data_IF_716750663223
#
_entry.id   IF_716750663223
#
_cell.length_a   1.000
_cell.length_b   1.000
_cell.length_c   1.000
_cell.angle_alpha   90.00
_cell.angle_beta   90.00
_cell.angle_gamma   90.00
#
_symmetry.space_group_name_H-M   'P 1'
#
loop_
_entity.id
_entity.type
_entity.pdbx_description
1 polymer ?
#
# COMPACT_ATOMS: atom_id res chain seq x y z
N UNK A 1 59.08 -48.98 19.85
CA UNK A 1 58.55 -48.43 18.36
C UNK A 1 58.92 -47.06 18.68
N UNK A 2 59.67 -46.37 18.45
CA UNK A 2 60.09 -44.94 18.00
C UNK A 2 58.78 -44.68 16.96
N UNK A 3 58.57 -43.37 16.97
CA UNK A 3 58.88 -42.44 16.24
C UNK A 3 58.68 -40.96 17.12
N UNK A 4 59.85 -40.13 17.04
CA UNK A 4 60.01 -39.03 17.32
C UNK A 4 59.29 -37.65 16.98
N UNK A 5 59.82 -36.56 17.13
CA UNK A 5 59.20 -35.28 16.55
C UNK A 5 57.60 -34.27 16.24
N UNK A 6 57.73 -32.96 16.94
CA UNK A 6 58.16 -31.94 16.98
C UNK A 6 57.89 -30.81 17.69
N UNK A 7 58.69 -29.76 18.51
CA UNK A 7 57.85 -29.14 19.20
C UNK A 7 57.32 -27.82 17.49
N UNK A 8 56.36 -27.43 17.80
CA UNK A 8 55.62 -26.51 17.09
C UNK A 8 55.36 -25.49 17.70
N UNK A 9 56.07 -24.23 17.69
CA UNK A 9 56.35 -22.79 18.31
C UNK A 9 55.15 -22.08 18.19
N UNK A 10 54.18 -21.61 19.03
CA UNK A 10 53.23 -20.82 18.64
C UNK A 10 53.66 -19.52 17.81
N UNK A 11 53.26 -19.13 16.89
CA UNK A 11 53.38 -17.55 16.18
C UNK A 11 52.48 -16.40 17.19
N UNK A 12 53.41 -15.91 17.79
CA UNK A 12 52.55 -14.13 18.18
C UNK A 12 51.76 -13.88 17.42
N UNK A 13 50.84 -13.20 18.29
CA UNK A 13 49.84 -12.93 18.36
C UNK A 13 49.37 -12.16 16.19
N UNK A 14 48.77 -11.96 15.89
CA UNK A 14 48.18 -11.39 14.73
C UNK A 14 47.54 -9.80 15.48
N UNK A 15 47.86 -8.43 15.35
CA UNK A 15 46.96 -7.30 15.14
C UNK A 15 45.62 -7.93 14.85
N UNK A 16 44.54 -7.41 15.85
CA UNK A 16 43.13 -7.72 15.27
C UNK A 16 42.94 -6.63 14.44
N UNK A 17 43.06 -7.32 12.97
CA UNK A 17 42.84 -6.47 11.78
C UNK A 17 41.23 -6.18 11.26
N UNK A 18 40.97 -4.72 11.14
CA UNK A 18 39.97 -4.40 11.33
C UNK A 18 38.26 -5.01 10.25
N UNK A 19 37.20 -5.20 10.54
CA UNK A 19 36.60 -5.83 9.87
C UNK A 19 36.78 -5.13 8.08
N UNK A 20 37.33 -5.90 7.06
CA UNK A 20 37.41 -5.06 6.03
C UNK A 20 35.95 -4.75 5.49
N UNK A 21 35.49 -3.93 5.03
CA UNK A 21 34.01 -4.02 4.22
C UNK A 21 34.29 -4.31 3.06
N UNK A 22 33.24 -5.06 1.91
CA UNK A 22 33.36 -5.46 1.06
C UNK A 22 32.26 -5.17 -0.09
N UNK A 23 32.60 -4.91 -1.12
CA UNK A 23 31.92 -4.62 -2.27
C UNK A 23 31.10 -5.07 -2.83
N UNK A 24 29.40 -5.39 -2.37
CA UNK A 24 28.28 -6.47 -2.52
C UNK A 24 28.12 -6.25 -4.31
N UNK A 25 28.84 -5.76 -5.00
CA UNK A 25 28.48 -5.99 -6.44
C UNK A 25 30.00 -6.22 -6.76
N UNK A 26 30.92 -6.38 -6.77
CA UNK A 26 31.98 -6.94 -7.54
C UNK A 26 33.17 -7.65 -6.34
N UNK A 27 32.65 -7.92 -5.35
CA UNK A 27 33.16 -8.32 -4.32
C UNK A 27 34.25 -8.51 -3.90
N UNK A 28 35.36 -7.04 -4.08
CA UNK A 28 36.43 -6.88 -4.04
C UNK A 28 36.19 -6.23 -2.45
N UNK A 29 37.51 -5.68 -2.01
CA UNK A 29 37.55 -4.95 -0.31
C UNK A 29 37.14 -3.32 -0.89
N UNK A 30 36.18 -2.71 0.42
CA UNK A 30 36.38 -1.32 -0.46
C UNK A 30 37.60 -0.69 0.35
N UNK A 31 37.97 0.01 -0.48
CA UNK A 31 39.12 1.14 0.27
C UNK A 31 39.37 1.70 1.54
N UNK A 32 40.26 0.89 2.56
CA UNK A 32 40.41 1.90 4.01
C UNK A 32 40.61 2.93 3.80
N UNK A 33 40.13 3.92 4.31
CA UNK A 33 40.47 5.05 4.51
C UNK A 33 41.75 5.54 5.37
N UNK A 34 42.88 5.23 4.87
CA UNK A 34 44.55 5.45 5.56
C UNK A 34 45.00 6.51 5.38
N UNK A 35 44.53 7.34 6.95
CA UNK A 35 44.99 8.64 7.45
C UNK A 35 46.64 8.79 7.55
N UNK A 36 47.40 8.84 6.16
CA UNK A 36 48.61 8.82 5.96
C UNK A 36 48.97 10.39 5.70
N UNK A 37 50.47 10.75 6.42
CA UNK A 37 50.85 11.70 6.06
C UNK A 37 51.09 12.56 4.65
N UNK A 38 51.25 11.49 3.88
CA UNK A 38 51.56 12.55 2.47
C UNK A 38 50.06 12.05 1.46
N UNK A 39 49.22 12.43 1.52
CA UNK A 39 48.19 12.73 0.67
C UNK A 39 48.62 13.05 -1.08
N UNK A 40 48.50 11.70 -1.66
CA UNK A 40 48.32 11.21 -2.59
C UNK A 40 46.92 11.40 -2.54
N UNK A 41 45.82 12.61 -3.45
CA UNK A 41 44.60 12.40 -3.44
C UNK A 41 43.80 11.27 -3.57
N UNK A 42 43.74 10.34 -3.00
CA UNK A 42 42.40 9.07 -3.12
C UNK A 42 40.98 9.65 -2.67
N UNK A 43 41.00 11.05 -3.37
CA UNK A 43 38.98 11.26 -3.27
C UNK A 43 37.74 10.37 -3.37
N UNK A 44 38.30 9.55 -4.40
CA UNK A 44 36.96 8.97 -4.49
C UNK A 44 37.17 6.95 -4.92
N UNK A 45 37.11 6.53 -3.68
CA UNK A 45 37.45 5.41 -3.78
C UNK A 45 36.44 4.08 -3.36
N UNK A 46 35.51 4.93 -2.68
CA UNK A 46 34.07 4.48 -2.12
C UNK A 46 32.99 5.24 -2.20
N UNK A 47 32.13 4.95 -2.39
CA UNK A 47 30.55 5.87 -2.17
C UNK A 47 29.98 5.43 -0.89
N UNK A 48 29.02 6.18 0.25
CA UNK A 48 28.63 5.92 1.03
C UNK A 48 26.75 6.34 0.31
N UNK A 49 26.13 5.44 0.39
CA UNK A 49 24.64 5.70 0.22
C UNK A 49 23.74 6.18 1.54
N UNK A 50 22.57 7.03 1.15
CA UNK A 50 21.75 7.48 2.56
C UNK A 50 21.15 6.27 3.13
N UNK A 51 21.28 4.89 2.61
CA UNK A 51 20.81 4.17 3.55
C UNK A 51 22.20 2.84 4.27
N UNK A 52 23.21 3.68 4.57
CA UNK A 52 24.47 3.14 5.22
C UNK A 52 25.55 2.22 4.24
N UNK A 53 25.10 1.99 3.25
CA UNK A 53 25.32 0.62 2.69
C UNK A 53 26.58 1.03 1.17
N UNK A 54 27.74 0.58 1.47
CA UNK A 54 28.65 1.32 0.92
C UNK A 54 29.40 0.12 0.20
N UNK A 55 29.81 1.52 -1.61
CA UNK A 55 30.12 0.14 -2.75
C UNK A 55 31.18 0.97 -3.43
N UNK A 56 31.90 0.06 -4.22
CA UNK A 56 33.05 0.76 -4.78
C UNK A 56 32.50 1.97 -6.30
N UNK A 57 33.05 2.91 -6.34
CA UNK A 57 32.72 4.11 -7.17
C UNK A 57 32.57 3.98 -8.36
N UNK A 58 33.34 2.61 -9.22
CA UNK A 58 33.30 1.89 -10.06
C UNK A 58 31.56 1.21 -10.18
N UNK A 59 31.90 0.87 -9.54
CA UNK A 59 30.45 -0.20 -9.31
C UNK A 59 28.90 -0.02 -9.25
N UNK A 60 29.02 1.27 -8.85
CA UNK A 60 28.02 2.14 -8.44
C UNK A 60 27.78 3.16 -9.63
N UNK A 61 28.82 4.04 -10.02
CA UNK A 61 28.49 4.58 -11.52
C UNK A 61 28.29 3.92 -12.51
N UNK A 62 28.93 2.58 -12.57
CA UNK A 62 28.24 1.27 -13.89
C UNK A 62 26.32 1.32 -13.35
N UNK A 63 26.34 0.83 -12.43
CA UNK A 63 24.76 0.40 -11.71
C UNK A 63 23.76 1.61 -11.99
N UNK A 64 24.42 2.84 -11.89
CA UNK A 64 23.43 4.21 -11.78
C UNK A 64 23.08 4.13 -13.49
N UNK A 65 24.73 4.49 -13.80
CA UNK A 65 24.65 4.77 -15.62
C UNK A 65 23.66 3.63 -16.20
N UNK A 66 23.75 2.26 -15.96
CA UNK A 66 23.04 1.65 -16.70
C UNK A 66 21.50 1.72 -16.43
N UNK A 67 21.34 1.64 -14.93
CA UNK A 67 19.77 2.10 -14.96
C UNK A 67 18.82 3.42 -15.36
N UNK A 68 19.56 4.73 -15.67
CA UNK A 68 19.30 5.78 -16.04
C UNK A 68 19.24 5.44 -17.75
N UNK A 69 20.53 5.29 -18.21
CA UNK A 69 19.96 4.57 -19.47
C UNK A 69 18.98 3.43 -20.03
N UNK A 70 18.87 2.63 -19.25
CA UNK A 70 17.65 1.73 -19.75
C UNK A 70 16.33 2.24 -19.04
N UNK A 71 16.16 3.80 -18.66
CA UNK A 71 15.03 4.33 -18.12
C UNK A 71 14.74 4.06 -16.99
N UNK A 72 15.36 3.35 -15.82
CA UNK A 72 14.85 2.81 -14.42
C UNK A 72 15.03 3.33 -13.42
N UNK A 73 14.25 4.61 -13.63
CA UNK A 73 14.88 5.68 -12.80
C UNK A 73 13.40 5.75 -11.55
N UNK A 74 12.46 5.11 -11.58
CA UNK A 74 11.46 4.76 -10.66
C UNK A 74 12.01 4.59 -9.65
N UNK A 75 11.33 5.28 -8.28
CA UNK A 75 11.85 4.72 -7.04
C UNK A 75 11.63 3.51 -6.54
N UNK A 76 10.72 2.31 -7.11
CA UNK A 76 10.94 0.88 -7.01
C UNK A 76 12.25 0.21 -8.09
N UNK A 77 12.80 0.82 -8.90
CA UNK A 77 13.63 0.26 -9.94
C UNK A 77 15.02 0.94 -10.16
N UNK A 78 15.04 2.25 -9.58
CA UNK A 78 16.54 2.64 -9.10
C UNK A 78 16.63 2.37 -7.62
N UNK A 79 16.55 1.48 -6.84
CA UNK A 79 16.96 1.31 -5.43
C UNK A 79 18.64 0.66 -5.19
N UNK A 80 18.81 0.77 -3.53
CA UNK A 80 19.93 0.22 -3.68
C UNK A 80 20.10 -1.22 -4.15
N UNK A 81 21.42 -1.37 -4.22
CA UNK A 81 21.87 -2.83 -4.78
C UNK A 81 21.53 -4.32 -3.94
N UNK A 82 21.45 -3.79 -2.78
CA UNK A 82 22.19 -4.76 -1.14
C UNK A 82 20.42 -5.55 -1.72
N UNK A 83 20.47 -6.78 -1.77
CA UNK A 83 19.24 -7.61 -1.66
C UNK A 83 18.10 -7.50 -0.64
N UNK A 84 18.18 -7.75 0.98
CA UNK A 84 17.96 -6.72 1.85
C UNK A 84 17.33 -5.39 1.92
N UNK A 85 18.27 -4.84 1.34
CA UNK A 85 17.83 -3.03 1.38
C UNK A 85 16.87 -2.91 0.24
N UNK A 86 15.68 -2.22 0.47
CA UNK A 86 14.73 -1.88 -0.95
C UNK A 86 14.43 -0.21 -0.74
N UNK A 87 15.83 0.89 -0.35
CA UNK A 87 15.78 1.71 -0.21
C UNK A 87 15.99 2.40 -1.34
N UNK A 88 15.16 3.42 -2.11
CA UNK A 88 15.65 4.12 -3.43
C UNK A 88 16.62 5.06 -3.04
N UNK A 89 17.27 4.87 -4.59
CA UNK A 89 18.64 6.23 -4.44
C UNK A 89 17.71 7.24 -4.58
N UNK A 90 17.71 8.56 -3.63
CA UNK A 90 17.99 9.93 -3.59
C UNK A 90 19.08 10.60 -4.45
N UNK A 91 18.26 12.06 -5.17
CA UNK A 91 18.93 12.99 -5.82
C UNK A 91 20.61 12.89 -5.35
N UNK A 92 21.09 13.17 -3.74
CA UNK A 92 22.14 13.35 -3.35
C UNK A 92 22.95 12.00 -3.25
N UNK A 93 22.05 11.23 -3.66
CA UNK A 93 22.97 9.63 -4.20
C UNK A 93 23.23 9.54 -5.17
N UNK A 94 22.50 9.49 -6.30
CA UNK A 94 22.44 9.79 -7.52
C UNK A 94 23.89 10.75 -7.94
N UNK A 95 23.75 12.13 -7.51
CA UNK A 95 24.72 13.08 -7.55
C UNK A 95 26.16 12.50 -7.28
N UNK A 96 26.23 11.38 -5.91
CA UNK A 96 27.81 11.35 -5.83
C UNK A 96 28.46 10.31 -6.72
N UNK A 97 27.38 9.87 -7.49
CA UNK A 97 27.90 8.56 -8.41
C UNK A 97 27.62 8.66 -9.50
N UNK A 98 27.41 9.96 -10.27
CA UNK A 98 27.79 10.12 -11.78
C UNK A 98 28.04 11.60 -11.77
N UNK A 99 28.52 12.11 -13.19
CA UNK A 99 28.67 13.04 -13.85
C UNK A 99 27.94 13.85 -14.34
N UNK A 100 27.81 15.20 -13.89
CA UNK A 100 26.54 16.02 -14.21
C UNK A 100 25.84 16.10 -15.36
N UNK A 101 26.43 15.83 -16.17
CA UNK A 101 25.77 15.21 -17.45
C UNK A 101 24.45 14.53 -17.89
N UNK A 102 24.89 12.87 -16.92
CA UNK A 102 24.18 12.26 -16.62
C UNK A 102 23.34 12.54 -15.66
N UNK A 103 23.36 13.24 -14.21
CA UNK A 103 22.67 13.89 -13.47
C UNK A 103 21.27 14.16 -14.13
N UNK A 104 21.72 15.19 -15.29
CA UNK A 104 20.82 16.42 -16.14
C UNK A 104 19.74 15.25 -16.78
N UNK A 105 20.18 14.11 -17.10
CA UNK A 105 19.60 13.04 -18.16
C UNK A 105 18.67 11.98 -17.28
N UNK A 106 18.82 12.09 -16.00
CA UNK A 106 17.72 11.90 -14.48
C UNK A 106 16.91 12.81 -14.68
N UNK A 107 17.13 13.88 -13.99
CA UNK A 107 16.15 14.60 -13.90
C UNK A 107 15.12 14.97 -15.33
N UNK A 108 15.56 14.61 -16.05
CA UNK A 108 14.74 14.83 -17.46
C UNK A 108 14.01 13.63 -17.44
N UNK A 109 14.21 12.54 -17.13
CA UNK A 109 13.54 11.34 -17.17
C UNK A 109 12.29 11.56 -15.96
N UNK A 110 12.78 11.74 -14.78
CA UNK A 110 11.66 12.36 -13.67
C UNK A 110 10.54 13.06 -13.96
N UNK A 111 10.99 14.58 -14.83
CA UNK A 111 10.41 15.32 -15.47
C UNK A 111 8.86 14.40 -16.50
N UNK A 112 9.72 13.56 -17.17
CA UNK A 112 8.89 13.35 -18.13
C UNK A 112 7.48 12.36 -17.36
N UNK A 113 8.28 11.16 -16.52
CA UNK A 113 7.35 10.73 -15.47
C UNK A 113 6.15 10.72 -15.03
N UNK A 114 6.59 12.65 -14.12
CA UNK A 114 5.93 13.68 -13.15
C UNK A 114 4.69 13.92 -14.36
N UNK A 115 5.10 14.26 -15.44
CA UNK A 115 4.57 14.89 -16.36
C UNK A 115 3.32 13.64 -17.15
N UNK A 116 3.40 12.70 -17.30
CA UNK A 116 2.96 11.74 -17.89
C UNK A 116 2.05 11.08 -16.58
N UNK A 117 2.30 11.12 -15.53
CA UNK A 117 1.51 10.76 -13.82
C UNK A 117 0.55 11.83 -13.86
N UNK A 118 0.87 13.44 -14.25
CA UNK A 118 -0.48 14.46 -14.18
C UNK A 118 -1.28 13.75 -15.45
N UNK A 119 -0.96 13.37 -16.72
CA UNK A 119 -2.02 12.93 -17.53
C UNK A 119 -3.14 12.28 -17.37
N UNK A 120 -2.24 11.28 -16.30
CA UNK A 120 -3.20 10.07 -16.40
C UNK A 120 -4.19 10.41 -15.21
N UNK A 121 -3.35 10.83 -14.07
CA UNK A 121 -4.25 11.60 -12.87
C UNK A 121 -5.22 12.44 -13.04
N UNK A 122 -5.56 13.39 -14.38
CA UNK A 122 -6.55 14.45 -15.15
C UNK A 122 -7.07 13.04 -15.72
N UNK A 123 -6.80 12.24 -16.38
CA UNK A 123 -7.83 11.42 -17.16
C UNK A 123 -8.18 10.80 -16.25
N UNK A 124 -8.23 9.84 -14.85
CA UNK A 124 -8.72 8.93 -14.11
C UNK A 124 -9.52 10.03 -13.42
N UNK A 125 -9.29 11.33 -13.13
CA UNK A 125 -10.32 11.98 -12.08
C UNK A 125 -11.04 12.48 -13.10
N UNK A 126 -11.20 12.61 -14.28
CA UNK A 126 -12.20 12.85 -15.76
C UNK A 126 -13.24 11.58 -15.79
N UNK A 127 -12.41 10.08 -15.10
CA UNK A 127 -13.10 9.18 -15.69
C UNK A 127 -14.29 8.64 -14.34
N UNK A 128 -13.69 9.43 -12.82
CA UNK A 128 -14.36 9.17 -12.06
C UNK A 128 -15.39 10.08 -11.78
N UNK A 129 -15.66 11.08 -11.89
CA UNK A 129 -16.17 12.54 -11.96
C UNK A 129 -17.78 12.48 -11.68
N UNK A 130 -17.90 11.73 -12.79
CA UNK A 130 -19.19 11.29 -12.53
C UNK A 130 -20.24 9.73 -12.42
N UNK A 131 -18.69 9.36 -12.00
CA UNK A 131 -19.41 7.95 -11.32
C UNK A 131 -19.87 7.48 -9.54
N UNK A 132 -20.60 7.12 -9.14
CA UNK A 132 -21.03 6.63 -7.85
C UNK A 132 -19.43 5.23 -7.39
N UNK A 133 -19.35 4.72 -8.50
CA UNK A 133 -17.98 3.74 -7.58
C UNK A 133 -17.02 4.19 -8.35
N UNK A 134 -15.59 4.34 -8.29
CA UNK A 134 -14.70 4.23 -9.14
C UNK A 134 -14.12 3.50 -10.04
N UNK A 135 -13.73 4.07 -11.70
CA UNK A 135 -13.67 3.26 -12.02
C UNK A 135 -12.05 2.53 -12.23
N UNK A 136 -11.26 3.14 -11.90
CA UNK A 136 -9.54 3.43 -11.75
C UNK A 136 -9.42 3.91 -10.23
N UNK A 137 -8.79 3.31 -9.35
CA UNK A 137 -8.01 3.22 -8.45
C UNK A 137 -6.72 2.50 -7.58
N UNK A 138 -5.92 3.26 -7.20
CA UNK A 138 -4.80 2.54 -6.81
C UNK A 138 -4.66 1.30 -5.86
N UNK A 139 -3.96 0.70 -5.91
CA UNK A 139 -3.78 -0.71 -4.94
C UNK A 139 -3.45 -0.12 -3.33
N UNK A 140 -3.85 -0.26 -2.16
CA UNK A 140 -3.57 0.27 -1.20
C UNK A 140 -2.42 -0.48 -0.45
N UNK A 141 -1.42 -1.15 -1.16
CA UNK A 141 -0.38 -1.47 -0.51
C UNK A 141 0.84 -1.24 -1.51
N UNK A 142 0.81 -1.18 -2.55
CA UNK A 142 1.83 -1.04 -4.24
C UNK A 142 1.31 0.56 -4.64
N UNK A 143 0.07 0.96 -4.67
CA UNK A 143 -0.27 2.41 -5.11
C UNK A 143 -0.55 2.20 -6.97
N UNK A 144 -0.10 0.90 -7.25
CA UNK A 144 -0.41 0.58 -8.65
C UNK A 144 -1.70 1.06 -8.88
N UNK A 145 -2.33 1.94 -10.19
CA UNK A 145 -3.33 2.12 -10.58
C UNK A 145 -4.03 1.11 -11.21
N UNK A 146 -5.09 0.07 -10.73
CA UNK A 146 -5.55 -0.65 -11.59
C UNK A 146 -7.42 -0.30 -12.08
N UNK A 147 -7.04 -1.22 -12.86
CA UNK A 147 -8.80 -0.77 -13.86
C UNK A 147 -9.54 -1.57 -13.70
N UNK A 148 -11.03 -1.04 -12.93
CA UNK A 148 -12.10 -2.07 -12.45
C UNK A 148 -12.91 -2.73 -13.72
N UNK A 149 -12.71 -4.32 -14.38
CA UNK A 149 -13.51 -4.55 -15.06
C UNK A 149 -14.83 -5.08 -14.03
N UNK A 150 -15.94 -4.94 -14.34
CA UNK A 150 -17.42 -5.17 -13.73
C UNK A 150 -17.15 -6.21 -12.65
N UNK A 151 -18.03 -6.42 -11.75
CA UNK A 151 -17.93 -8.13 -10.86
C UNK A 151 -17.84 -7.61 -9.56
N UNK A 152 -17.12 -8.70 -8.74
CA UNK A 152 -17.19 -8.60 -7.38
C UNK A 152 -16.37 -7.63 -6.90
N UNK A 153 -16.14 -7.16 -5.94
CA UNK A 153 -15.79 -5.97 -5.27
C UNK A 153 -14.81 -5.91 -4.29
N UNK A 154 -13.96 -7.58 -4.44
CA UNK A 154 -12.80 -8.14 -3.97
C UNK A 154 -11.66 -8.36 -5.02
N UNK A 155 -10.73 -7.71 -4.77
CA UNK A 155 -9.91 -7.46 -5.90
C UNK A 155 -8.54 -7.98 -5.71
N UNK A 156 -7.64 -8.92 -6.55
CA UNK A 156 -6.38 -8.84 -6.36
C UNK A 156 -5.11 -8.27 -6.71
N UNK A 157 -4.25 -7.67 -6.67
CA UNK A 157 -3.43 -6.63 -7.26
C UNK A 157 -2.55 -7.19 -8.30
N UNK A 158 -2.79 -7.06 -9.05
CA UNK A 158 -1.55 -8.25 -10.34
C UNK A 158 -0.22 -7.73 -10.14
N UNK A 159 0.04 -6.92 -9.58
CA UNK A 159 1.65 -6.37 -8.87
C UNK A 159 1.98 -7.10 -7.79
N UNK A 160 1.39 -6.64 -7.01
CA UNK A 160 1.75 -6.89 -5.54
C UNK A 160 1.33 -7.80 -4.98
N UNK A 161 -0.07 -8.86 -5.81
CA UNK A 161 -0.81 -10.07 -5.07
C UNK A 161 -1.46 -9.84 -3.97
N UNK A 162 -1.60 -7.98 -3.20
CA UNK A 162 -2.58 -7.55 -1.96
C UNK A 162 -3.79 -7.70 -2.71
N UNK A 163 -4.70 -8.31 -2.04
CA UNK A 163 -6.14 -8.59 -1.75
C UNK A 163 -6.73 -7.71 -1.40
N UNK A 164 -7.98 -7.10 -1.86
CA UNK A 164 -8.18 -5.73 -0.96
C UNK A 164 -10.16 -5.45 -1.32
N UNK A 165 -11.12 -4.58 -1.02
CA UNK A 165 -12.42 -4.61 -1.04
C UNK A 165 -11.90 -3.06 -2.20
N UNK A 166 -12.96 -3.04 -3.29
CA UNK A 166 -12.94 -1.86 -4.13
C UNK A 166 -12.88 -0.52 -3.56
N UNK A 167 -14.14 -0.46 -2.78
CA UNK A 167 -15.24 0.15 -2.52
C UNK A 167 -14.42 1.14 -0.68
N UNK A 168 -13.50 0.58 -0.04
CA UNK A 168 -13.42 0.84 0.83
C UNK A 168 -11.68 0.79 1.33
N UNK A 169 -10.81 0.02 0.25
CA UNK A 169 -9.15 0.06 0.54
C UNK A 169 -8.67 -0.71 1.46
N UNK A 170 -10.00 -1.59 2.36
CA UNK A 170 -9.11 -2.82 3.30
C UNK A 170 -8.79 -3.51 2.73
N UNK A 171 -8.28 -4.58 3.82
CA UNK A 171 -7.91 -5.91 3.33
C UNK A 171 -9.31 -6.82 4.40
N UNK A 172 -9.81 -7.31 3.45
CA UNK A 172 -10.57 -8.58 2.91
C UNK A 172 -11.86 -8.51 4.09
N UNK A 173 -12.23 -7.71 4.61
CA UNK A 173 -13.62 -7.77 5.47
C UNK A 173 -14.70 -6.27 5.34
N UNK A 174 -14.89 -6.39 4.24
CA UNK A 174 -16.16 -4.82 4.03
C UNK A 174 -17.64 -5.48 4.11
N UNK A 175 -17.30 -6.89 4.25
CA UNK A 175 -19.00 -7.29 4.11
C UNK A 175 -19.24 -7.50 5.26
N UNK A 176 -18.26 -7.39 6.80
CA UNK A 176 -18.74 -7.48 8.46
C UNK A 176 -19.11 -6.23 8.62
N UNK A 177 -18.15 -5.16 7.92
CA UNK A 177 -18.30 -3.96 8.79
C UNK A 177 -19.45 -2.92 8.74
N UNK A 178 -20.23 -3.54 7.62
CA UNK A 178 -21.35 -2.58 6.69
C UNK A 178 -22.46 -3.30 8.07
N UNK A 179 -22.51 -4.94 8.23
CA UNK A 179 -23.60 -5.92 8.56
C UNK A 179 -23.71 -5.34 10.55
N UNK A 180 -21.88 -5.19 11.03
CA UNK A 180 -21.79 -4.81 12.32
C UNK A 180 -21.78 -3.60 12.70
N UNK A 181 -21.94 -2.64 12.06
CA UNK A 181 -22.10 -1.45 12.08
C UNK A 181 -23.40 -1.00 12.42
N UNK A 182 -24.41 -1.95 12.86
CA UNK A 182 -26.05 -1.49 13.13
C UNK A 182 -25.67 -1.92 14.86
N UNK A 183 -25.20 -1.40 15.86
CA UNK A 183 -24.85 -0.55 17.05
C UNK A 183 -26.04 -1.72 18.06
N UNK A 184 -27.11 -2.26 17.35
CA UNK A 184 -28.06 -2.38 18.52
C UNK A 184 -29.19 -4.05 18.15
N UNK A 185 -29.38 -4.03 17.09
CA UNK A 185 -30.02 -5.22 16.61
C UNK A 185 -30.12 -5.86 14.81
N UNK A 186 -29.58 -6.84 14.35
CA UNK A 186 -29.60 -7.08 12.71
C UNK A 186 -29.23 -6.00 11.35
N UNK A 187 -28.56 -6.72 10.07
CA UNK A 187 -27.83 -6.19 9.07
C UNK A 187 -29.22 -5.27 8.75
N UNK A 188 -29.86 -5.30 8.74
CA UNK A 188 -31.68 -4.48 8.53
C UNK A 188 -32.30 -4.26 9.05
N UNK A 189 -33.32 -2.98 8.77
CA UNK A 189 -34.67 -2.69 9.68
C UNK A 189 -35.65 -4.09 9.98
N UNK A 190 -35.88 -4.26 9.24
CA UNK A 190 -36.70 -5.73 9.23
C UNK A 190 -36.10 -6.43 10.23
N UNK A 191 -35.11 -7.03 10.37
CA UNK A 191 -34.71 -7.88 10.84
C UNK A 191 -34.24 -7.45 12.63
N UNK A 192 -34.01 -5.92 12.71
CA UNK A 192 -33.75 -5.46 13.81
C UNK A 192 -35.92 -5.37 14.82
N UNK A 193 -36.78 -5.07 13.89
CA UNK A 193 -38.52 -4.98 14.69
C UNK A 193 -38.48 -5.99 14.84
N UNK A 194 -38.37 -7.37 14.06
CA UNK A 194 -38.13 -8.59 14.70
C UNK A 194 -37.68 -8.81 16.14
N UNK A 195 -36.40 -8.93 15.70
CA UNK A 195 -35.51 -9.67 17.07
C UNK A 195 -35.83 -8.39 18.57
N UNK A 196 -36.15 -6.71 18.41
CA UNK A 196 -36.97 -5.77 19.32
C UNK A 196 -38.18 -6.44 20.06
N UNK A 197 -39.05 -7.26 19.21
CA UNK A 197 -40.35 -7.36 19.24
C UNK A 197 -40.14 -8.72 19.90
N UNK A 198 -39.51 -10.03 19.83
CA UNK A 198 -39.05 -11.26 20.39
C UNK A 198 -38.69 -10.32 21.98
N UNK A 199 -37.88 -10.08 22.03
CA UNK A 199 -36.93 -9.23 23.18
C UNK A 199 -38.28 -8.57 24.08
N UNK A 200 -38.88 -7.64 23.89
CA UNK A 200 -39.93 -7.00 24.56
C UNK A 200 -41.06 -8.21 25.21
N UNK A 201 -41.37 -9.27 24.22
CA UNK A 201 -42.20 -9.85 24.17
C UNK A 201 -41.76 -11.29 25.26
N UNK A 202 -40.60 -11.44 25.31
CA UNK A 202 -40.50 -12.00 26.27
C UNK A 202 -40.05 -11.84 27.79
N UNK A 203 -40.10 -10.80 27.46
CA UNK A 203 -39.93 -10.00 29.04
C UNK A 203 -40.84 -9.65 29.39
N UNK A 204 -42.02 -9.08 28.67
CA UNK A 204 -43.67 -9.28 29.50
C UNK A 204 -44.57 -10.26 29.76
N UNK A 205 -43.75 -11.68 29.99
CA UNK A 205 -44.16 -13.04 30.34
C UNK A 205 -45.57 -13.26 29.51
N UNK A 206 -45.58 -12.67 28.66
CA UNK A 206 -47.50 -13.36 27.92
C UNK A 206 -47.47 -15.52 26.93
N UNK A 207 -48.45 -15.59 27.70
CA UNK A 207 -48.55 -17.07 27.46
C UNK A 207 -49.24 -17.38 26.00
N UNK A 208 -48.84 -18.64 26.11
CA UNK A 208 -48.86 -19.36 24.29
C UNK A 208 -50.48 -18.72 23.99
N UNK A 209 -51.39 -18.38 24.86
CA UNK A 209 -52.86 -18.14 23.90
C UNK A 209 -52.67 -16.53 24.20
N UNK A 210 -52.28 -15.76 24.65
CA UNK A 210 -52.01 -14.44 23.99
C UNK A 210 -51.48 -14.18 22.40
N UNK A 211 -50.22 -15.38 22.25
CA UNK A 211 -49.41 -14.75 21.28
C UNK A 211 -49.73 -14.91 19.71
N UNK A 212 -51.03 -15.46 19.57
CA UNK A 212 -51.45 -15.29 18.47
C UNK A 212 -52.44 -14.42 17.87
N UNK A 213 -53.19 -13.95 18.93
CA UNK A 213 -54.40 -12.40 18.22
C UNK A 213 -52.76 -11.43 18.12
N UNK A 214 -51.80 -11.51 18.71
CA UNK A 214 -50.94 -9.99 19.09
C UNK A 214 -50.13 -10.54 17.74
N UNK A 215 -49.30 -12.06 17.40
CA UNK A 215 -48.54 -12.28 16.03
C UNK A 215 -49.30 -11.87 14.58
N UNK A 216 -50.68 -12.13 14.66
CA UNK A 216 -51.57 -11.92 14.23
C UNK A 216 -51.51 -10.65 12.78
N UNK A 217 -51.23 -9.40 14.28
CA UNK A 217 -51.43 -8.08 14.06
C UNK A 217 -50.10 -8.02 13.72
N UNK A 218 -48.66 -7.99 14.89
CA UNK A 218 -47.49 -7.38 14.98
C UNK A 218 -46.43 -7.87 13.85
N UNK A 219 -47.02 -9.09 13.54
CA UNK A 219 -46.35 -10.01 12.15
C UNK A 219 -46.95 -9.58 10.87
N UNK A 220 -48.77 -9.53 10.59
CA UNK A 220 -49.01 -9.42 9.08
C UNK A 220 -49.15 -8.06 9.24
N UNK A 221 -49.39 -6.74 10.23
CA UNK A 221 -49.26 -5.50 9.52
C UNK A 221 -47.88 -5.14 9.04
N UNK A 222 -46.67 -5.57 9.79
CA UNK A 222 -45.34 -5.03 8.86
C UNK A 222 -44.77 -5.74 7.78
N UNK A 223 -45.23 -6.98 7.90
CA UNK A 223 -45.25 -7.90 6.26
C UNK A 223 -46.27 -7.30 5.57
N UNK A 224 -47.24 -6.70 5.64
CA UNK A 224 -47.58 -6.19 4.57
C UNK A 224 -47.88 -4.71 4.24
N UNK A 225 -47.41 -4.43 5.28
CA UNK A 225 -46.34 -2.73 5.29
C UNK A 225 -44.95 -3.16 3.98
N UNK A 226 -44.15 -3.78 4.57
CA UNK A 226 -42.90 -4.81 4.02
C UNK A 226 -43.04 -5.44 2.70
N UNK A 227 -44.02 -5.46 2.12
CA UNK A 227 -44.53 -5.79 1.39
C UNK A 227 -45.30 -5.17 0.01
N UNK A 228 -46.07 -3.39 0.54
CA UNK A 228 -46.77 -2.60 -0.01
C UNK A 228 -45.95 -1.41 -0.21
N UNK A 229 -45.03 -1.08 0.84
CA UNK A 229 -43.81 -0.24 0.74
C UNK A 229 -43.09 0.06 0.09
N UNK A 230 -42.12 -1.38 -0.09
CA UNK A 230 -40.97 -1.17 -0.78
C UNK A 230 -41.12 -0.81 -2.90
N UNK A 231 -42.63 -0.81 -2.80
CA UNK A 231 -42.52 -0.83 -4.33
C UNK A 231 -42.50 1.03 -4.86
N UNK A 232 -42.76 1.55 -3.31
CA UNK A 232 -43.03 3.24 -3.68
C UNK A 232 -41.64 3.62 -3.40
N UNK A 233 -40.91 3.08 -2.15
CA UNK A 233 -39.71 3.26 -1.63
C UNK A 233 -38.55 2.82 -2.75
N UNK A 234 -38.40 1.62 -3.63
CA UNK A 234 -37.31 1.61 -4.27
C UNK A 234 -37.57 2.43 -5.37
N UNK A 235 -38.37 3.02 -6.09
CA UNK A 235 -38.93 3.90 -6.99
C UNK A 235 -38.07 5.38 -6.85
N UNK A 236 -38.11 5.44 -5.11
CA UNK A 236 -38.07 6.79 -4.74
C UNK A 236 -36.20 6.88 -4.09
N UNK A 237 -35.74 5.65 -3.63
CA UNK A 237 -34.29 5.40 -3.71
C UNK A 237 -33.67 5.29 -4.93
N UNK A 238 -34.07 4.97 -5.81
CA UNK A 238 -33.34 4.72 -7.39
C UNK A 238 -33.03 7.21 -7.67
N UNK A 239 -33.62 7.72 -7.09
CA UNK A 239 -33.84 9.00 -7.41
C UNK A 239 -32.77 9.45 -6.22
N UNK A 240 -32.95 9.46 -4.96
CA UNK A 240 -32.45 9.76 -3.56
C UNK A 240 -30.83 9.32 -3.92
N UNK A 241 -30.18 8.17 -4.32
CA UNK A 241 -28.80 7.91 -4.41
C UNK A 241 -28.12 8.46 -5.54
N UNK A 242 -28.90 9.77 -6.55
CA UNK A 242 -28.00 10.53 -7.34
C UNK A 242 -27.75 11.88 -6.88
N UNK A 243 -27.98 12.37 -5.62
CA UNK A 243 -27.34 13.52 -5.23
C UNK A 243 -27.14 13.89 -4.07
N UNK A 244 -25.82 13.91 -3.91
CA UNK A 244 -25.33 14.40 -2.32
C UNK A 244 -25.51 15.82 -1.98
N UNK A 245 -26.63 15.88 -1.26
CA UNK A 245 -26.11 17.36 -0.22
C UNK A 245 -25.34 18.37 -1.01
N UNK A 246 -25.89 19.76 -1.24
CA UNK A 246 -25.96 21.13 -1.12
C UNK A 246 -26.69 21.71 -1.96
N UNK A 247 -28.07 22.09 -1.12
CA UNK A 247 -29.02 23.45 -0.89
C UNK A 247 -29.48 23.62 -0.01
N UNK A 248 -29.40 23.31 1.40
CA UNK A 248 -30.45 23.44 2.57
C UNK A 248 -30.15 24.95 3.50
N UNK A 249 -29.82 26.14 2.67
CA UNK A 249 -29.04 27.42 2.99
C UNK A 249 -30.67 28.28 2.64
N UNK A 250 -31.36 27.74 2.11
CA UNK A 250 -32.83 28.75 1.93
C UNK A 250 -34.18 28.54 2.16
N UNK A 251 -34.35 27.59 2.76
CA UNK A 251 -35.44 27.76 3.74
C UNK A 251 -35.71 27.50 5.08
N UNK A 252 -34.78 28.16 5.82
CA UNK A 252 -35.43 28.66 7.07
C UNK A 252 -34.96 30.37 7.03
N UNK A 253 -35.96 31.45 6.50
CA UNK A 253 -36.48 32.42 6.74
C UNK A 253 -37.62 32.66 6.28
#
# INVERSE_FOLDING_TARGET
>A
MEIKIDQYIQPTGEPSGEPKEICCICLENLPQAIATESIEIVEDARIVLNCDHAYCKKCMKTYVSTKITNRQVEATQLICPLPECKCPLDATDILKTTTEALFLKYLAFMRSIEAMDRTYAAWENAMNKHKEEKVVAPCPSCSSRIWKNDGCQHMTCTKCRHEWCWICGSQRFCQLQRILAFRIWGPCLPVRVVTQTIGLTLAAGVDVGGYVAVAAVLVAAPISLLYHVPRRLYKCIEVVNGKSDLDVRRILM
#
